data_IF_002201756995
#
_entry.id   IF_002201756995
#
_cell.length_a   1.000
_cell.length_b   1.000
_cell.length_c   1.000
_cell.angle_alpha   90.00
_cell.angle_beta   90.00
_cell.angle_gamma   90.00
#
_symmetry.space_group_name_H-M   'P 1'
#
loop_
_entity.id
_entity.type
_entity.pdbx_description
1 polymer ?
#
# COMPACT_ATOMS: atom_id res chain seq x y z
N UNK A 1 6.99 4.84 18.37
CA UNK A 1 6.68 6.08 17.68
C UNK A 1 6.75 6.93 18.30
N UNK A 2 7.27 8.06 18.43
CA UNK A 2 6.94 9.05 19.29
C UNK A 2 5.86 10.32 19.47
N UNK A 3 5.49 10.17 18.34
CA UNK A 3 4.19 10.98 18.12
C UNK A 3 2.79 10.18 18.68
N UNK A 4 2.45 8.50 18.15
CA UNK A 4 1.55 7.92 19.11
C UNK A 4 1.90 7.02 20.24
N UNK A 5 3.25 6.67 20.44
CA UNK A 5 3.86 5.52 21.42
C UNK A 5 3.72 4.35 21.27
N UNK A 6 3.49 3.54 19.67
CA UNK A 6 3.47 2.58 18.49
C UNK A 6 5.07 1.91 18.69
N UNK A 7 5.28 0.87 19.23
CA UNK A 7 5.92 0.00 19.22
C UNK A 7 6.05 -0.87 18.10
N UNK A 8 7.47 -0.96 17.60
CA UNK A 8 7.96 -2.06 16.05
C UNK A 8 8.91 -2.79 16.25
N UNK A 9 8.94 -3.87 15.17
CA UNK A 9 10.04 -4.72 15.56
C UNK A 9 11.23 -4.26 14.85
N UNK A 10 11.14 -3.16 14.11
CA UNK A 10 12.41 -2.93 13.77
C UNK A 10 12.35 -1.59 13.14
N UNK A 11 13.54 -0.79 12.64
CA UNK A 11 13.33 0.52 12.19
C UNK A 11 12.99 1.05 10.73
N UNK A 12 13.00 -0.44 9.85
CA UNK A 12 12.01 -0.29 8.56
C UNK A 12 10.30 0.07 8.86
N UNK A 13 9.96 -0.66 9.40
CA UNK A 13 8.50 -0.88 9.94
C UNK A 13 8.08 0.47 10.70
N UNK A 14 9.51 1.64 11.65
CA UNK A 14 8.78 2.26 12.17
C UNK A 14 8.63 3.35 11.52
N UNK A 15 10.10 3.73 10.53
CA UNK A 15 10.14 4.65 9.34
C UNK A 15 8.92 4.47 8.70
N UNK A 16 8.23 3.39 7.86
CA UNK A 16 7.50 3.51 7.39
C UNK A 16 5.70 3.86 8.09
N UNK A 17 6.03 3.15 9.30
CA UNK A 17 4.58 3.82 9.83
C UNK A 17 4.81 5.28 10.25
N UNK A 18 5.94 6.04 10.41
CA UNK A 18 5.94 7.45 10.38
C UNK A 18 5.65 8.56 8.73
N UNK A 19 5.23 7.20 8.28
CA UNK A 19 4.63 8.19 6.89
C UNK A 19 2.87 7.99 7.16
N UNK A 20 2.63 7.84 7.60
CA UNK A 20 0.67 7.50 8.25
C UNK A 20 0.73 8.99 9.30
N UNK A 21 2.03 9.71 9.82
CA UNK A 21 1.63 10.69 10.32
C UNK A 21 1.69 12.37 9.62
N UNK A 22 2.66 11.95 8.25
CA UNK A 22 3.31 12.70 7.66
C UNK A 22 1.51 13.08 6.09
N UNK A 23 1.72 13.97 6.18
CA UNK A 23 0.53 14.21 5.03
C UNK A 23 1.27 14.17 3.66
N UNK A 24 2.28 13.92 3.58
CA UNK A 24 2.82 14.05 2.26
C UNK A 24 2.62 12.53 1.97
N UNK A 25 2.25 12.48 0.55
CA UNK A 25 2.43 11.74 -0.60
C UNK A 25 3.02 11.88 -1.81
N UNK A 26 4.11 11.37 -1.83
CA UNK A 26 5.43 11.57 -2.82
C UNK A 26 4.71 10.80 -4.26
N UNK A 27 3.98 9.66 -4.01
CA UNK A 27 4.06 8.69 -5.43
C UNK A 27 2.74 9.52 -5.62
N UNK A 28 2.81 9.78 -6.91
CA UNK A 28 1.49 10.28 -7.73
C UNK A 28 1.16 8.82 -8.57
N UNK A 29 -0.30 8.44 -9.13
CA UNK A 29 -1.37 7.74 -10.24
C UNK A 29 -0.66 8.27 -11.21
N UNK A 30 0.23 7.42 -12.11
CA UNK A 30 0.11 8.16 -13.30
C UNK A 30 -1.11 8.31 -14.11
N UNK A 31 -2.04 7.73 -14.12
CA UNK A 31 -3.32 7.80 -15.06
C UNK A 31 -4.10 9.20 -14.37
N UNK A 32 -4.89 8.77 -12.95
CA UNK A 32 -5.71 9.45 -12.45
C UNK A 32 -5.22 10.81 -11.01
N UNK A 33 -3.49 10.71 -11.76
CA UNK A 33 -2.57 11.85 -10.22
C UNK A 33 -3.13 11.73 -8.89
N UNK A 34 -4.21 10.36 -8.47
CA UNK A 34 -4.29 10.09 -7.10
C UNK A 34 -3.14 10.04 -6.45
N UNK A 35 -2.52 10.81 -5.44
CA UNK A 35 -1.59 10.75 -4.03
C UNK A 35 -1.73 9.08 -3.26
N UNK A 36 -0.35 8.95 -2.82
CA UNK A 36 -0.03 7.98 -1.87
C UNK A 36 1.05 7.86 -1.44
N UNK A 37 0.78 7.89 0.04
CA UNK A 37 2.05 7.56 0.89
C UNK A 37 3.31 6.66 0.89
N UNK A 38 2.65 5.61 -0.43
CA UNK A 38 3.43 4.40 -0.35
C UNK A 38 3.54 3.81 -2.07
N UNK A 39 5.16 3.34 -2.20
CA UNK A 39 5.14 3.14 -3.84
C UNK A 39 4.36 1.47 -4.40
N UNK A 40 4.11 0.68 -3.26
CA UNK A 40 3.70 -0.80 -3.69
C UNK A 40 2.17 -0.07 -3.25
N UNK A 41 1.52 0.81 -2.25
CA UNK A 41 0.18 0.87 -2.62
C UNK A 41 -0.65 2.02 -3.83
N UNK A 42 0.43 2.69 -4.60
CA UNK A 42 0.30 3.18 -6.00
C UNK A 42 0.46 2.36 -7.07
N UNK A 43 1.88 1.54 -7.13
CA UNK A 43 1.88 0.41 -7.76
C UNK A 43 0.31 -0.65 -7.98
N UNK A 44 -0.35 -0.97 -6.59
CA UNK A 44 -1.39 -1.54 -6.51
C UNK A 44 -2.68 -0.74 -7.24
N UNK A 45 -2.95 0.21 -6.87
CA UNK A 45 -3.59 1.21 -7.49
C UNK A 45 -3.54 1.21 -8.94
N UNK A 46 -2.26 1.50 -9.51
CA UNK A 46 -2.41 1.45 -11.08
C UNK A 46 -2.95 0.47 -12.08
N UNK A 47 -2.71 -0.83 -11.33
CA UNK A 47 -3.29 -1.99 -11.62
C UNK A 47 -4.78 -2.10 -11.41
N UNK A 48 -5.29 -1.49 -10.90
CA UNK A 48 -7.06 -1.80 -11.20
C UNK A 48 -7.54 -0.47 -12.31
N UNK A 49 -6.79 0.75 -12.35
CA UNK A 49 -6.87 1.25 -14.32
C UNK A 49 -6.99 0.12 -15.45
N UNK A 50 -6.21 -1.19 -15.47
CA UNK A 50 -5.73 -1.57 -16.63
C UNK A 50 -6.85 -2.90 -16.27
N UNK A 51 -7.90 -3.26 -15.40
CA UNK A 51 -8.51 -3.74 -15.14
C UNK A 51 -8.41 -5.51 -14.91
N UNK A 52 -7.03 -5.66 -15.51
CA UNK A 52 -5.78 -7.10 -15.11
C UNK A 52 -5.76 -7.22 -13.40
N UNK A 53 -6.64 -6.55 -12.38
CA UNK A 53 -6.46 -7.57 -11.24
C UNK A 53 -6.73 -9.33 -11.43
N UNK A 54 -5.62 -10.01 -12.03
CA UNK A 54 -5.50 -11.50 -12.27
C UNK A 54 -5.80 -11.64 -10.60
N UNK A 55 -6.25 -12.14 -10.10
CA UNK A 55 -6.45 -12.81 -8.53
C UNK A 55 -5.51 -13.89 -8.58
N UNK A 56 -4.07 -13.97 -8.94
CA UNK A 56 -3.23 -15.12 -9.18
C UNK A 56 -3.51 -16.32 -7.84
N UNK A 57 -3.73 -16.14 -6.40
CA UNK A 57 -3.81 -17.04 -5.90
C UNK A 57 -5.13 -17.30 -5.42
N UNK A 58 -6.29 -18.71 -5.92
CA UNK A 58 -6.87 -19.45 -5.81
C UNK A 58 -6.57 -20.07 -4.24
N UNK A 59 -7.84 -19.67 -3.71
CA UNK A 59 -7.64 -20.90 -2.64
C UNK A 59 -8.38 -22.21 -2.81
N UNK A 60 -7.69 -23.38 -2.48
CA UNK A 60 -8.13 -24.52 -3.27
C UNK A 60 -9.32 -25.06 -2.47
N UNK A 61 -9.59 -24.69 -1.03
CA UNK A 61 -10.24 -25.00 -0.07
C UNK A 61 -11.65 -24.02 -0.10
N UNK A 62 -11.85 -23.07 -0.58
CA UNK A 62 -13.20 -22.61 -0.86
C UNK A 62 -13.30 -22.07 -2.19
N UNK A 63 -12.21 -22.02 -3.34
CA UNK A 63 -12.11 -21.26 -4.50
C UNK A 63 -12.54 -19.49 -4.38
N UNK A 64 -12.22 -19.19 -3.52
CA UNK A 64 -11.80 -17.78 -3.70
C UNK A 64 -10.91 -17.49 -4.32
N UNK A 65 -10.83 -16.59 -4.89
CA UNK A 65 -9.07 -15.54 -5.52
C UNK A 65 -9.23 -14.23 -4.77
N UNK A 66 -7.96 -14.62 -4.83
CA UNK A 66 -7.08 -13.27 -3.85
C UNK A 66 -6.20 -12.56 -5.12
#
# INVERSE_FOLDING_TARGET
CDACGKAFRDVYHLKRHQLSHSDEKPFACPVCQQRFKRKDRMSYHVRSHDGAVRKPYVCSHCGKSF
#
